data_IF_782820186638
#
_entry.id   IF_782820186638
#
_cell.length_a   1.000
_cell.length_b   1.000
_cell.length_c   1.000
_cell.angle_alpha   90.00
_cell.angle_beta   90.00
_cell.angle_gamma   90.00
#
_symmetry.space_group_name_H-M   'P 1'
#
loop_
_entity.id
_entity.type
_entity.pdbx_description
1 polymer ?
#
# COMPACT_ATOMS: atom_id res chain seq x y z
N UNK A 1 -22.56 3.64 -23.90
CA UNK A 1 -21.04 3.04 -23.80
C UNK A 1 -21.02 1.57 -23.76
N UNK A 2 -19.91 0.95 -24.38
CA UNK A 2 -19.53 -0.07 -24.66
C UNK A 2 -19.20 -1.19 -23.67
N UNK A 3 -19.80 -2.20 -23.85
CA UNK A 3 -19.64 -3.11 -22.29
C UNK A 3 -18.32 -3.86 -22.27
N UNK A 4 -17.18 -3.43 -23.07
CA UNK A 4 -15.96 -3.50 -22.74
C UNK A 4 -15.48 -2.36 -21.98
N UNK A 5 -15.71 -0.88 -21.99
CA UNK A 5 -15.16 -0.16 -21.38
C UNK A 5 -15.95 -0.50 -19.55
N UNK A 6 -16.60 -0.92 -19.51
CA UNK A 6 -17.47 -1.44 -18.31
C UNK A 6 -16.43 -2.62 -17.76
N UNK A 7 -15.94 -3.98 -18.16
CA UNK A 7 -15.64 -4.64 -18.56
C UNK A 7 -14.01 -3.89 -17.45
N UNK A 8 -13.70 -3.14 -18.54
CA UNK A 8 -11.81 -3.10 -18.26
C UNK A 8 -12.04 -1.92 -16.91
N UNK A 9 -12.93 -1.21 -16.93
CA UNK A 9 -12.85 -0.73 -15.43
C UNK A 9 -12.99 -1.67 -14.09
N UNK A 10 -13.84 -2.26 -14.33
CA UNK A 10 -13.84 -3.52 -13.18
C UNK A 10 -12.71 -4.36 -12.96
N UNK A 11 -11.72 -4.57 -13.81
CA UNK A 11 -10.66 -5.05 -14.04
C UNK A 11 -9.83 -4.51 -13.47
N UNK A 12 -9.61 -3.00 -13.59
CA UNK A 12 -8.45 -2.13 -12.98
C UNK A 12 -8.92 -2.03 -11.35
N UNK A 13 -10.32 -2.33 -11.29
CA UNK A 13 -10.67 -1.85 -9.71
C UNK A 13 -10.10 -3.04 -8.70
N UNK A 14 -10.32 -3.97 -9.30
CA UNK A 14 -10.04 -5.21 -9.02
C UNK A 14 -8.64 -5.68 -8.79
N UNK A 15 -7.46 -5.39 -9.81
CA UNK A 15 -6.55 -5.29 -9.68
C UNK A 15 -5.73 -4.52 -8.59
N UNK A 16 -6.33 -2.93 -8.05
CA UNK A 16 -5.70 -2.18 -7.35
C UNK A 16 -6.23 -2.71 -6.30
N UNK A 17 -7.45 -3.55 -5.52
CA UNK A 17 -7.10 -3.43 -4.35
C UNK A 17 -6.95 -4.86 -4.18
N UNK A 18 -6.25 -5.67 -4.76
CA UNK A 18 -5.44 -7.04 -4.49
C UNK A 18 -4.13 -6.39 -4.08
N UNK A 19 -3.70 -5.01 -5.52
CA UNK A 19 -2.26 -4.39 -4.92
C UNK A 19 -2.15 -3.75 -3.66
N UNK A 20 -2.92 -3.21 -3.24
CA UNK A 20 -3.41 -2.60 -1.82
C UNK A 20 -3.72 -4.04 -0.09
N UNK A 21 -4.12 -4.84 -0.64
CA UNK A 21 -4.15 -5.93 0.09
C UNK A 21 -2.55 -6.58 -0.28
N UNK A 22 -1.88 -6.94 -1.39
CA UNK A 22 -0.84 -7.35 -1.00
C UNK A 22 0.29 -6.27 -0.22
N UNK A 23 0.34 -4.86 -0.27
CA UNK A 23 1.18 -4.18 0.04
C UNK A 23 1.22 -4.39 1.76
N UNK A 24 -0.38 -4.53 2.31
CA UNK A 24 -0.58 -4.48 3.53
C UNK A 24 -0.35 -5.83 4.27
N UNK A 25 -0.28 -7.13 3.48
CA UNK A 25 0.46 -7.88 4.03
C UNK A 25 1.93 -7.91 3.99
N UNK A 26 2.26 -7.75 3.05
CA UNK A 26 4.49 -7.13 3.07
C UNK A 26 3.96 -6.60 4.05
N UNK A 27 3.83 -5.29 4.55
CA UNK A 27 4.10 -4.26 5.55
C UNK A 27 3.72 -5.24 6.96
N UNK A 28 2.74 -5.74 6.86
CA UNK A 28 2.45 -6.40 8.52
C UNK A 28 3.30 -7.62 8.60
N UNK A 29 3.89 -8.55 7.57
CA UNK A 29 4.94 -9.44 7.72
C UNK A 29 6.62 -8.93 8.29
N UNK A 30 6.60 -7.49 7.63
CA UNK A 30 8.12 -6.23 8.47
C UNK A 30 7.81 -5.99 9.81
N UNK A 31 6.65 -5.69 10.20
CA UNK A 31 6.36 -5.35 11.54
C UNK A 31 6.53 -6.39 12.18
N UNK A 32 6.05 -8.20 11.59
CA UNK A 32 6.22 -8.96 12.91
C UNK A 32 7.01 -9.72 12.62
N UNK A 33 7.97 -9.59 11.81
CA UNK A 33 9.59 -10.64 11.82
C UNK A 33 10.66 -9.50 12.62
N UNK A 34 11.45 -9.43 13.60
CA UNK A 34 11.91 -8.63 14.24
C UNK A 34 13.47 -8.44 13.20
N UNK A 35 13.89 -9.32 12.32
CA UNK A 35 14.92 -9.58 11.79
C UNK A 35 14.65 -8.70 10.41
N UNK A 36 13.59 -8.55 10.05
CA UNK A 36 13.20 -7.42 8.68
C UNK A 36 12.97 -6.54 9.47
N UNK A 37 12.27 -6.16 10.66
CA UNK A 37 12.26 -4.92 11.20
C UNK A 37 13.79 -3.91 11.42
N UNK A 38 14.85 -4.80 11.83
CA UNK A 38 15.86 -4.78 12.24
C UNK A 38 16.96 -4.11 10.71
N UNK A 39 16.70 -4.95 9.55
CA UNK A 39 17.33 -4.09 8.77
C UNK A 39 16.91 -2.96 7.91
N UNK A 40 15.49 -2.98 8.14
CA UNK A 40 15.04 -1.35 8.05
C UNK A 40 15.58 -0.35 8.18
N UNK A 41 15.59 -0.48 9.59
CA UNK A 41 16.24 -0.02 10.79
C UNK A 41 17.69 0.94 10.56
N UNK A 42 18.08 -0.36 10.28
CA UNK A 42 19.64 0.05 9.77
C UNK A 42 20.00 0.63 8.49
N UNK A 43 19.04 0.22 7.38
CA UNK A 43 18.80 0.54 6.04
C UNK A 43 18.66 2.12 6.09
N UNK A 44 17.63 2.54 6.97
CA UNK A 44 16.89 4.08 6.60
C UNK A 44 17.82 5.08 8.00
N UNK A 45 19.01 3.95 9.07
CA UNK A 45 19.48 5.01 9.82
C UNK A 45 18.48 5.52 11.13
N UNK A 46 17.20 4.70 11.46
CA UNK A 46 16.45 5.40 12.37
C UNK A 46 16.16 4.33 13.33
N UNK A 47 15.60 4.68 14.17
CA UNK A 47 15.17 4.06 15.32
C UNK A 47 14.26 2.80 14.98
N UNK A 48 14.42 1.65 15.84
CA UNK A 48 13.06 0.83 15.32
C UNK A 48 11.51 1.00 15.69
N UNK A 49 11.49 2.12 16.82
CA UNK A 49 9.99 2.84 16.74
C UNK A 49 10.02 3.83 15.70
N UNK A 50 10.54 4.31 15.12
CA UNK A 50 9.88 4.84 14.01
C UNK A 50 9.58 4.44 12.59
N UNK A 51 10.66 3.27 12.97
CA UNK A 51 10.13 2.54 11.61
C UNK A 51 8.94 1.84 11.76
N UNK A 52 8.84 1.00 12.74
CA UNK A 52 7.43 0.55 12.94
C UNK A 52 6.64 1.74 12.84
N UNK A 53 6.43 2.83 13.63
CA UNK A 53 5.20 4.28 13.03
C UNK A 53 5.18 4.86 11.20
N UNK A 54 6.34 4.67 11.27
CA UNK A 54 6.19 4.74 9.49
C UNK A 54 5.85 3.42 8.44
N UNK A 55 6.36 2.43 9.37
CA UNK A 55 5.37 1.35 8.85
C UNK A 55 3.57 1.23 9.06
N UNK A 56 3.11 1.72 9.94
CA UNK A 56 1.90 1.40 10.54
C UNK A 56 0.99 3.12 9.81
N UNK A 57 1.83 4.26 9.50
CA UNK A 57 1.23 4.94 8.75
C UNK A 57 1.49 5.00 7.08
N UNK A 58 1.67 4.11 6.74
CA UNK A 58 1.79 3.73 5.33
C UNK A 58 0.60 2.57 5.23
N UNK A 59 0.41 1.66 6.43
CA UNK A 59 -0.41 0.90 6.11
C UNK A 59 -2.23 1.59 5.24
N UNK A 60 -2.50 2.84 5.62
CA UNK A 60 -3.85 3.30 5.70
C UNK A 60 -3.69 3.89 4.19
N UNK A 61 -2.88 3.95 3.54
CA UNK A 61 -2.94 4.16 1.75
C UNK A 61 -1.45 3.56 0.98
N UNK A 62 -1.59 2.41 0.99
CA UNK A 62 0.10 1.89 0.62
C UNK A 62 0.71 1.85 -0.53
N UNK A 63 -1.03 2.24 -1.61
CA UNK A 63 -0.78 2.59 -2.98
C UNK A 63 -1.17 4.12 -3.90
N UNK A 64 -1.01 4.74 -2.56
CA UNK A 64 -1.22 6.46 -2.82
C UNK A 64 -2.77 6.69 -2.82
N UNK A 65 -3.12 8.04 -3.25
CA UNK A 65 -4.63 8.43 -3.16
C UNK A 65 -5.18 7.79 -4.47
N UNK A 66 -6.48 8.22 -4.24
CA UNK A 66 -7.26 7.32 -5.70
C UNK A 66 -6.88 8.51 -6.44
N UNK A 67 -7.09 7.81 -7.98
CA UNK A 67 -7.15 8.77 -8.97
C UNK A 67 -7.84 10.06 -9.10
N UNK A 68 -7.88 11.39 -9.02
CA UNK A 68 -9.13 12.28 -9.16
C UNK A 68 -10.15 11.61 -10.33
N UNK A 69 -11.29 11.65 -9.47
CA UNK A 69 -12.51 11.42 -10.33
C UNK A 69 -13.07 12.62 -10.82
N UNK A 70 -13.45 12.82 -12.05
CA UNK A 70 -13.82 14.02 -12.88
C UNK A 70 -14.52 15.07 -12.21
N UNK A 71 -15.26 14.71 -10.96
CA UNK A 71 -16.16 15.71 -9.83
C UNK A 71 -15.09 16.63 -9.15
N UNK A 72 -13.65 16.72 -9.12
CA UNK A 72 -12.74 17.35 -8.59
C UNK A 72 -12.07 18.63 -9.40
N UNK A 73 -12.56 18.92 -11.22
CA UNK A 73 -12.26 19.83 -11.40
C UNK A 73 -13.53 21.23 -11.45
#
# INVERSE_FOLDING_TARGET
>A
MSRDFLNSQAEHLQMKEWAVNQQRDSLASYMGHFSMLEYFAIAENESIGRIKYNLLQKMIRPCGNPPPTEETL
#
